data_IF_465811443048
#
_entry.id   IF_465811443048
#
_cell.length_a   1.000
_cell.length_b   1.000
_cell.length_c   1.000
_cell.angle_alpha   90.00
_cell.angle_beta   90.00
_cell.angle_gamma   90.00
#
_symmetry.space_group_name_H-M   'P 1'
#
loop_
_entity.id
_entity.type
_entity.pdbx_description
1 polymer ?
#
# COMPACT_ATOMS: atom_id res chain seq x y z
N UNK A 1 26.17 16.09 22.57
CA UNK A 1 25.45 15.40 21.29
C UNK A 1 25.75 15.96 20.11
N UNK A 2 26.50 15.32 19.28
CA UNK A 2 27.21 16.37 18.21
C UNK A 2 26.03 16.45 17.31
N UNK A 3 26.31 18.08 17.02
CA UNK A 3 24.58 18.25 16.17
C UNK A 3 25.02 17.90 14.63
N UNK A 4 24.05 16.87 13.99
CA UNK A 4 24.18 16.32 12.73
C UNK A 4 23.88 17.31 11.55
N UNK A 5 25.00 17.54 11.43
CA UNK A 5 24.76 18.30 10.20
C UNK A 5 23.58 18.35 8.82
N UNK A 6 22.49 18.55 9.00
CA UNK A 6 21.40 18.44 8.55
C UNK A 6 22.10 19.65 6.76
N UNK A 7 22.88 19.09 6.30
CA UNK A 7 22.59 20.06 4.96
C UNK A 7 23.08 19.71 3.81
N UNK A 8 21.86 18.77 3.13
CA UNK A 8 21.89 18.37 2.11
C UNK A 8 21.72 19.52 1.08
N UNK A 9 22.96 19.90 0.70
CA UNK A 9 22.73 20.65 -0.94
C UNK A 9 22.15 20.20 -1.36
N UNK A 10 22.05 18.66 -1.74
CA UNK A 10 21.66 17.74 -2.57
C UNK A 10 20.66 16.88 -2.34
N UNK A 11 19.77 16.99 -2.80
CA UNK A 11 18.46 15.59 -2.38
C UNK A 11 18.69 14.30 -3.08
N UNK A 12 20.06 13.48 -2.34
CA UNK A 12 20.37 12.13 -3.18
C UNK A 12 20.26 10.94 -2.50
N UNK A 13 19.41 10.30 -2.72
CA UNK A 13 18.95 9.23 -2.61
C UNK A 13 19.94 7.57 -2.56
N UNK A 14 20.09 7.27 -1.15
CA UNK A 14 21.06 5.88 -1.85
C UNK A 14 20.12 4.73 -1.17
N UNK A 15 20.14 3.63 -1.83
CA UNK A 15 19.70 2.18 -1.22
C UNK A 15 21.12 1.66 -0.98
N UNK A 16 20.30 1.22 0.40
CA UNK A 16 21.28 -0.13 0.99
C UNK A 16 20.60 -1.59 1.57
N UNK A 17 20.70 -2.26 2.72
CA UNK A 17 20.25 -3.02 2.70
C UNK A 17 19.06 -3.12 3.47
N UNK A 18 19.30 -1.95 4.04
CA UNK A 18 18.27 -1.69 5.42
C UNK A 18 17.03 -0.46 4.35
N UNK A 19 17.34 -0.19 3.38
CA UNK A 19 16.45 0.21 3.17
C UNK A 19 16.96 1.78 1.76
N UNK A 20 15.74 2.91 1.81
CA UNK A 20 16.20 4.18 1.07
C UNK A 20 16.84 5.01 2.11
N UNK A 21 17.76 5.53 1.82
CA UNK A 21 18.43 7.02 3.00
C UNK A 21 18.38 8.40 2.01
N UNK A 22 17.97 9.55 2.65
CA UNK A 22 18.33 10.29 2.03
C UNK A 22 20.08 10.95 2.46
N UNK A 23 20.43 10.51 1.63
CA UNK A 23 22.39 10.87 2.01
C UNK A 23 22.62 12.25 2.56
N UNK A 24 23.67 11.93 3.58
CA UNK A 24 23.84 12.81 4.54
C UNK A 24 22.86 13.93 5.48
N UNK A 25 22.00 12.81 5.92
CA UNK A 25 21.16 12.97 6.43
C UNK A 25 20.73 12.00 7.30
N UNK A 26 19.54 12.26 8.75
CA UNK A 26 19.08 11.39 9.72
C UNK A 26 18.10 10.69 9.12
N UNK A 27 17.62 10.95 7.61
CA UNK A 27 15.85 10.67 7.32
C UNK A 27 15.99 9.24 6.03
N UNK A 28 15.77 7.97 6.47
CA UNK A 28 15.19 7.02 5.60
C UNK A 28 13.54 7.05 5.51
N UNK A 29 13.50 6.18 4.11
CA UNK A 29 12.19 6.35 3.60
C UNK A 29 11.88 4.64 3.53
N UNK A 30 11.09 4.23 4.41
CA UNK A 30 10.11 3.20 4.41
C UNK A 30 11.36 2.16 5.09
N UNK A 31 12.14 2.61 5.66
CA UNK A 31 13.36 1.58 6.46
C UNK A 31 12.98 1.43 7.76
N UNK A 32 12.64 0.38 8.05
CA UNK A 32 12.53 -0.12 9.27
C UNK A 32 13.53 -1.02 10.51
N UNK A 33 14.97 -1.28 9.88
CA UNK A 33 16.05 -1.56 10.70
C UNK A 33 16.75 -0.75 11.65
N UNK A 34 16.81 0.77 11.14
CA UNK A 34 17.65 1.77 11.29
C UNK A 34 17.21 2.29 12.62
N UNK A 35 18.34 2.47 13.23
CA UNK A 35 18.14 3.37 14.85
C UNK A 35 17.75 4.95 14.64
N UNK A 36 17.57 5.67 13.23
CA UNK A 36 17.13 6.63 12.83
C UNK A 36 15.77 7.11 12.68
N UNK A 37 15.45 8.56 12.05
CA UNK A 37 14.47 8.87 11.68
C UNK A 37 13.60 8.47 10.10
N UNK A 38 12.31 7.88 10.18
CA UNK A 38 12.10 7.05 9.17
C UNK A 38 10.83 7.65 8.93
N UNK A 39 10.37 7.86 7.63
CA UNK A 39 9.17 8.28 7.02
C UNK A 39 8.46 6.74 6.48
N UNK A 40 7.51 6.72 7.07
CA UNK A 40 6.94 5.40 6.71
C UNK A 40 5.64 6.34 5.80
N UNK A 41 5.22 5.25 4.67
CA UNK A 41 4.39 5.52 3.65
C UNK A 41 2.98 5.21 3.68
N UNK A 42 3.18 3.90 4.26
CA UNK A 42 1.76 3.07 4.64
C UNK A 42 1.85 2.59 5.72
N UNK A 43 0.69 2.01 6.75
CA UNK A 43 0.54 1.10 7.39
C UNK A 43 1.01 -0.27 6.65
N UNK A 44 1.49 -0.98 7.06
CA UNK A 44 1.71 -2.18 6.96
C UNK A 44 1.90 -3.53 7.90
N UNK A 45 1.28 -4.79 7.88
CA UNK A 45 0.96 -6.18 9.14
C UNK A 45 2.33 -6.37 9.29
N UNK A 46 2.95 -6.75 8.31
CA UNK A 46 4.50 -7.18 8.35
C UNK A 46 5.47 -6.50 8.82
N UNK A 47 5.06 -5.47 9.16
CA UNK A 47 6.03 -4.60 10.25
C UNK A 47 6.65 -5.23 11.32
N UNK A 48 7.46 -5.97 11.22
CA UNK A 48 8.35 -6.40 12.58
C UNK A 48 8.89 -6.07 13.39
N UNK A 49 9.54 -5.12 12.71
CA UNK A 49 10.30 -3.98 14.28
C UNK A 49 9.61 -2.40 13.60
N UNK A 50 9.49 -2.06 14.32
CA UNK A 50 9.02 -0.50 14.47
C UNK A 50 10.45 0.56 14.76
N UNK A 51 11.22 1.76 13.81
CA UNK A 51 11.71 2.51 14.01
C UNK A 51 11.53 3.45 14.96
N UNK A 52 12.92 4.07 15.93
CA UNK A 52 12.84 4.22 17.23
C UNK A 52 11.91 5.80 17.48
N UNK A 53 12.14 6.29 15.83
CA UNK A 53 11.24 7.74 15.33
C UNK A 53 10.81 7.31 13.87
N UNK A 54 9.36 7.73 13.33
CA UNK A 54 8.91 7.40 12.38
C UNK A 54 8.34 9.06 12.50
N UNK A 55 7.88 9.52 10.85
CA UNK A 55 7.43 10.34 10.44
C UNK A 55 6.00 9.36 9.46
N UNK A 56 4.60 9.72 10.10
CA UNK A 56 3.91 9.29 9.62
C UNK A 56 2.81 10.04 9.48
N UNK A 57 1.73 9.77 8.64
CA UNK A 57 -0.03 10.65 9.24
C UNK A 57 -0.58 10.03 10.02
N UNK A 58 -1.40 10.49 10.84
CA UNK A 58 -2.20 10.13 11.97
C UNK A 58 -2.96 8.94 11.94
N UNK A 59 -3.73 8.79 10.84
CA UNK A 59 -4.03 7.50 10.11
C UNK A 59 -3.25 5.99 10.24
N UNK A 60 -2.22 6.57 9.00
CA UNK A 60 -1.51 5.31 9.23
C UNK A 60 -0.60 4.84 10.83
N UNK A 61 -0.33 5.68 11.58
CA UNK A 61 -0.25 5.56 13.20
C UNK A 61 -1.53 4.66 14.01
N UNK A 62 -2.61 4.96 13.73
CA UNK A 62 -3.64 4.31 14.32
C UNK A 62 -3.90 2.84 13.71
N UNK A 63 -3.43 3.07 12.57
CA UNK A 63 -3.78 1.42 12.07
C UNK A 63 -2.75 0.41 12.21
N UNK A 64 -1.94 0.99 12.66
CA UNK A 64 -0.37 0.48 12.88
C UNK A 64 -0.95 -0.02 14.75
N UNK A 65 -1.34 0.60 14.99
CA UNK A 65 -1.72 0.92 16.66
C UNK A 65 -2.87 -0.38 16.40
N UNK A 66 -3.86 -0.68 15.47
CA UNK A 66 -4.85 -1.87 15.77
C UNK A 66 -4.03 -3.25 15.08
N UNK A 67 -2.65 -3.03 14.43
CA UNK A 67 -1.82 -4.24 14.27
C UNK A 67 -0.93 -4.48 15.54
N UNK A 68 -1.33 -3.86 17.03
CA UNK A 68 -0.61 -3.81 17.79
C UNK A 68 0.90 -3.25 17.76
N UNK A 69 0.94 -2.70 16.76
CA UNK A 69 2.34 -1.37 16.57
C UNK A 69 2.10 -0.32 17.63
N UNK A 70 3.59 0.05 17.86
CA UNK A 70 3.34 1.54 18.65
C UNK A 70 4.22 2.26 18.42
N UNK A 71 4.65 2.77 17.54
CA UNK A 71 5.94 3.63 16.59
C UNK A 71 5.45 4.71 17.72
N UNK A 72 7.08 5.19 17.82
CA UNK A 72 7.53 6.74 18.36
C UNK A 72 7.38 7.78 17.08
N UNK A 73 6.14 8.43 16.47
CA UNK A 73 5.70 8.92 15.47
C UNK A 73 5.65 10.50 15.82
N UNK A 74 6.54 11.09 14.95
CA UNK A 74 6.01 12.55 14.37
C UNK A 74 4.65 12.88 13.52
N UNK A 75 3.72 13.09 14.39
CA UNK A 75 2.46 12.81 13.17
C UNK A 75 2.22 13.99 12.09
N UNK A 76 2.21 14.07 11.18
CA UNK A 76 2.42 15.05 10.05
C UNK A 76 0.74 15.19 9.53
N UNK A 77 0.16 16.59 9.33
CA UNK A 77 -0.64 16.18 8.65
C UNK A 77 -0.35 16.09 7.03
N UNK A 78 -1.91 16.14 6.52
CA UNK A 78 -1.40 16.19 4.29
C UNK A 78 -1.56 17.67 4.24
N UNK A 79 -0.68 18.04 3.21
CA UNK A 79 -0.62 19.03 2.69
C UNK A 79 -0.39 20.17 3.38
N UNK A 80 0.92 20.02 4.65
CA UNK A 80 0.98 20.71 5.76
C UNK A 80 2.43 20.71 5.71
N UNK A 81 2.81 21.81 4.96
CA UNK A 81 5.18 21.64 4.89
C UNK A 81 4.88 21.51 6.25
N UNK A 82 6.19 21.01 6.78
CA UNK A 82 6.89 20.93 8.07
C UNK A 82 8.72 20.99 7.53
N UNK A 83 9.63 21.36 8.61
CA UNK A 83 11.11 21.56 8.09
C UNK A 83 11.57 20.72 9.67
N UNK A 84 12.50 19.86 9.00
CA UNK A 84 13.83 19.46 10.18
C UNK A 84 15.11 19.84 9.43
N UNK A 85 15.53 20.25 10.29
CA UNK A 85 16.45 21.38 9.76
C UNK A 85 16.49 22.17 8.80
N UNK A 86 17.33 22.22 7.72
CA UNK A 86 17.16 22.74 6.43
C UNK A 86 16.08 21.86 5.24
N UNK A 87 15.57 20.82 5.97
CA UNK A 87 15.34 19.95 4.98
C UNK A 87 13.17 20.49 5.16
N UNK A 88 12.80 20.81 4.01
CA UNK A 88 11.67 21.37 4.04
C UNK A 88 10.69 19.83 3.68
N UNK A 89 9.74 19.59 4.07
CA UNK A 89 9.08 18.60 3.44
C UNK A 89 7.51 19.06 3.39
N UNK A 90 6.64 17.72 3.08
CA UNK A 90 5.20 17.53 3.06
C UNK A 90 4.63 16.05 2.79
N UNK A 91 3.71 16.07 3.64
CA UNK A 91 3.04 14.32 3.17
C UNK A 91 2.08 14.60 2.59
N UNK A 92 1.47 14.11 0.75
CA UNK A 92 0.43 14.16 0.19
C UNK A 92 -0.09 12.89 0.41
N UNK A 93 -1.37 12.92 0.09
CA UNK A 93 -2.31 11.24 -0.16
C UNK A 93 -1.66 10.61 -1.28
N UNK A 94 -1.41 9.73 -1.02
CA UNK A 94 -1.05 8.65 -2.07
C UNK A 94 -1.95 7.82 -2.92
N UNK A 95 -3.43 8.07 -2.54
CA UNK A 95 -4.51 7.65 -3.20
C UNK A 95 -4.66 5.75 -2.58
N UNK A 96 -3.43 5.41 -2.20
CA UNK A 96 -3.29 3.90 -2.19
C UNK A 96 -3.85 3.07 -1.02
N UNK A 97 -3.77 4.07 0.12
CA UNK A 97 -4.70 3.22 1.42
C UNK A 97 -5.02 4.72 2.46
N UNK A 98 -5.95 4.27 3.34
CA UNK A 98 -6.02 4.73 4.53
C UNK A 98 -5.00 5.03 4.83
N UNK A 99 -4.93 6.93 5.50
CA UNK A 99 -2.98 7.19 6.09
C UNK A 99 -2.06 7.56 4.70
N UNK A 100 -2.35 6.51 3.95
CA UNK A 100 -1.28 6.33 2.72
C UNK A 100 -0.29 7.61 2.39
N UNK A 101 0.76 8.10 2.55
CA UNK A 101 0.99 8.88 2.00
C UNK A 101 2.76 8.75 1.07
N UNK A 102 2.58 9.89 0.37
CA UNK A 102 3.88 10.29 -0.47
C UNK A 102 4.38 11.61 0.35
N UNK A 103 5.80 11.44 -0.24
CA UNK A 103 6.68 12.33 0.50
C UNK A 103 7.16 13.16 -0.24
N UNK A 104 7.01 14.69 -0.79
CA UNK A 104 7.83 15.30 -0.71
C UNK A 104 8.91 16.60 -0.11
N UNK A 105 10.10 16.35 -0.99
CA UNK A 105 11.14 17.36 -0.04
C UNK A 105 11.44 18.53 -0.99
N UNK A 106 11.60 19.52 -0.30
CA UNK A 106 12.32 20.63 -1.40
C UNK A 106 13.74 21.61 -0.28
N UNK A 107 14.42 21.73 -1.20
CA UNK A 107 15.39 22.46 -0.85
C UNK A 107 15.73 23.81 -1.93
N UNK A 108 16.09 24.42 -1.60
CA UNK A 108 16.47 25.98 -2.02
C UNK A 108 16.60 25.25 -3.82
N UNK A 109 16.94 24.37 -3.96
CA UNK A 109 17.64 24.35 -5.90
C UNK A 109 16.87 23.11 -5.96
N UNK A 110 16.39 22.05 -5.17
CA UNK A 110 16.02 20.62 -5.93
C UNK A 110 14.44 20.43 -5.32
N UNK A 111 13.90 19.68 -5.77
CA UNK A 111 12.76 19.40 -5.40
C UNK A 111 12.16 17.40 -5.47
N UNK A 112 12.32 16.53 -4.48
CA UNK A 112 11.95 15.60 -5.00
C UNK A 112 10.35 14.45 -4.83
N UNK A 113 9.99 14.42 -5.51
CA UNK A 113 8.91 13.16 -4.86
C UNK A 113 8.89 12.11 -4.82
N UNK A 114 8.74 11.30 -3.37
CA UNK A 114 9.05 9.75 -3.49
C UNK A 114 7.41 8.62 -3.05
N UNK A 115 7.13 8.13 -4.03
CA UNK A 115 5.74 7.72 -4.30
C UNK A 115 6.06 6.26 -4.10
N UNK A 116 6.41 5.47 -3.11
CA UNK A 116 6.37 3.94 -3.13
C UNK A 116 5.18 3.46 -3.51
N UNK A 117 4.30 3.60 -3.08
CA UNK A 117 2.78 3.08 -3.36
C UNK A 117 1.87 4.16 -3.65
N UNK A 118 0.82 3.81 -4.74
CA UNK A 118 0.32 5.13 -4.87
C UNK A 118 -1.06 4.56 -5.47
N UNK A 119 -2.21 5.11 -6.29
CA UNK A 119 -3.52 4.95 -6.63
C UNK A 119 -3.97 6.00 -7.40
N UNK A 120 -3.61 5.71 -8.77
CA UNK A 120 -4.08 7.03 -9.93
C UNK A 120 -5.30 6.63 -9.70
N UNK A 121 -6.42 5.66 -9.48
CA UNK A 121 -7.79 5.49 -9.41
C UNK A 121 -8.56 6.53 -8.57
N UNK A 122 -9.93 6.92 -8.46
CA UNK A 122 -10.21 7.20 -7.37
C UNK A 122 -10.95 6.09 -6.67
N UNK A 123 -10.62 5.88 -5.29
CA UNK A 123 -11.18 4.46 -4.26
C UNK A 123 -12.27 5.41 -3.13
N UNK A 124 -13.23 4.99 -3.11
CA UNK A 124 -13.96 5.76 -2.01
C UNK A 124 -13.62 5.57 -0.60
N UNK A 125 -12.94 4.90 -0.09
CA UNK A 125 -12.20 4.68 1.12
C UNK A 125 -11.70 5.37 2.15
N UNK A 126 -10.81 6.11 1.29
CA UNK A 126 -9.85 6.76 1.56
C UNK A 126 -9.22 8.19 0.28
N UNK A 127 -8.34 9.09 1.13
CA UNK A 127 -7.97 9.92 0.03
C UNK A 127 -7.41 9.43 -1.22
N UNK A 128 -8.48 10.81 -2.43
CA UNK A 128 -7.54 10.46 -4.02
C UNK A 128 -6.17 11.30 -3.51
N UNK A 129 -5.41 10.53 -4.64
CA UNK A 129 -3.97 10.77 -5.11
C UNK A 129 -3.81 12.28 -5.32
N UNK A 130 -2.69 12.78 -4.54
CA UNK A 130 -2.50 13.95 -4.74
C UNK A 130 -0.59 14.14 -5.48
N UNK A 131 -0.33 15.07 -6.59
CA UNK A 131 0.71 14.66 -6.76
C UNK A 131 1.05 16.23 -6.78
N UNK A 132 2.12 16.47 -7.08
CA UNK A 132 3.38 17.66 -7.13
C UNK A 132 4.35 17.78 -7.94
N UNK A 133 4.74 18.69 -8.33
CA UNK A 133 5.98 18.93 -9.84
C UNK A 133 7.11 18.92 -8.68
N UNK A 134 7.60 17.70 -9.41
CA UNK A 134 8.85 17.94 -8.57
C UNK A 134 10.32 17.46 -9.27
N UNK A 135 11.15 17.65 -9.35
CA UNK A 135 12.50 17.92 -10.49
C UNK A 135 13.01 16.54 -10.13
N UNK A 136 12.78 15.39 -9.00
CA UNK A 136 13.26 14.08 -9.13
C UNK A 136 11.65 13.40 -8.61
N UNK A 137 11.68 12.05 -9.09
CA UNK A 137 10.64 11.74 -8.80
C UNK A 137 10.83 9.94 -8.44
N UNK A 138 10.98 9.28 -7.43
CA UNK A 138 11.00 7.95 -6.73
C UNK A 138 9.82 7.15 -6.87
N UNK A 139 9.93 6.06 -7.96
CA UNK A 139 8.78 4.85 -8.19
C UNK A 139 9.41 3.64 -7.66
N UNK A 140 8.27 2.65 -6.78
CA UNK A 140 9.12 1.29 -6.70
C UNK A 140 8.31 0.46 -8.39
N UNK A 141 9.51 -0.24 -8.69
CA UNK A 141 9.21 -1.60 -9.54
C UNK A 141 9.62 -2.61 -8.83
N UNK A 142 7.94 -3.27 -8.51
CA UNK A 142 7.46 -4.37 -8.00
C UNK A 142 7.54 -5.39 -8.56
N UNK A 143 6.78 -5.17 -9.88
CA UNK A 143 6.24 -6.46 -10.28
C UNK A 143 6.98 -6.75 -11.95
N UNK A 144 6.95 -7.28 -12.48
CA UNK A 144 7.94 -7.97 -13.38
C UNK A 144 7.68 -7.12 -14.85
N UNK A 145 6.65 -6.95 -14.84
CA UNK A 145 5.83 -6.13 -16.61
C UNK A 145 5.73 -5.03 -16.15
N UNK A 146 6.53 -4.16 -16.60
CA UNK A 146 6.72 -2.64 -17.07
C UNK A 146 4.87 -2.00 -17.27
N UNK A 147 4.94 -2.73 -18.55
CA UNK A 147 3.90 -2.61 -19.53
C UNK A 147 2.00 -2.85 -18.95
N UNK A 148 1.69 -3.62 -17.98
CA UNK A 148 0.76 -3.55 -17.37
C UNK A 148 0.24 -2.30 -16.51
N UNK A 149 -1.03 -2.55 -16.49
CA UNK A 149 -2.25 -1.21 -16.35
C UNK A 149 -3.08 -1.86 -15.58
N UNK A 150 -2.91 -1.72 -14.09
CA UNK A 150 -3.78 -2.25 -13.22
C UNK A 150 -5.25 -1.31 -12.95
N UNK A 151 -5.03 -0.70 -13.26
CA UNK A 151 -6.41 0.79 -13.63
C UNK A 151 -7.29 0.44 -14.36
N UNK A 152 -6.61 -0.23 -15.55
CA UNK A 152 -7.45 -0.44 -16.70
C UNK A 152 -8.21 -1.86 -16.33
N UNK A 153 -7.58 -2.80 -15.76
CA UNK A 153 -8.36 -4.33 -15.72
C UNK A 153 -9.12 -3.65 -14.67
N UNK A 154 -9.18 -3.57 -13.51
CA UNK A 154 -9.37 -3.43 -12.08
C UNK A 154 -10.99 -3.58 -11.90
N UNK A 155 -11.76 -2.28 -12.77
CA UNK A 155 -12.83 -2.88 -12.83
C UNK A 155 -13.82 -3.81 -13.27
N UNK A 156 -12.85 -4.23 -14.62
CA UNK A 156 -13.71 -5.64 -14.73
C UNK A 156 -13.33 -6.82 -14.04
N UNK A 157 -12.45 -6.49 -13.11
CA UNK A 157 -11.89 -7.53 -12.05
C UNK A 157 -12.78 -7.62 -11.03
N UNK A 158 -13.48 -6.28 -10.55
CA UNK A 158 -14.57 -5.88 -9.60
C UNK A 158 -16.09 -6.47 -10.00
N UNK A 159 -16.04 -6.22 -11.32
CA UNK A 159 -17.56 -6.81 -11.44
C UNK A 159 -17.33 -8.36 -11.75
N UNK A 160 -16.84 -8.93 -12.17
CA UNK A 160 -16.91 -10.55 -12.15
C UNK A 160 -16.03 -10.83 -11.17
N UNK A 161 -16.12 -10.23 -10.01
CA UNK A 161 -15.85 -10.85 -8.62
C UNK A 161 -17.47 -10.85 -7.96
N UNK A 162 -17.96 -9.30 -8.03
CA UNK A 162 -19.23 -9.12 -7.31
C UNK A 162 -20.50 -9.92 -8.12
N UNK A 163 -20.30 -10.25 -9.29
CA UNK A 163 -20.93 -11.54 -10.18
C UNK A 163 -21.23 -12.80 -9.45
N UNK A 164 -19.99 -13.33 -9.08
CA UNK A 164 -19.66 -14.81 -8.53
C UNK A 164 -20.12 -14.69 -7.20
N UNK A 165 -19.91 -13.86 -6.90
CA UNK A 165 -20.41 -13.65 -5.24
C UNK A 165 -21.74 -13.26 -5.46
N UNK A 166 -22.96 -12.49 -5.89
CA UNK A 166 -24.18 -12.67 -6.22
C UNK A 166 -24.74 -13.71 -6.33
N UNK A 167 -23.95 -14.70 -7.57
CA UNK A 167 -24.36 -16.32 -8.09
C UNK A 167 -23.99 -16.71 -6.77
N UNK A 168 -23.26 -17.08 -5.74
CA UNK A 168 -23.00 -18.08 -5.32
C UNK A 168 -23.92 -17.87 -3.76
N UNK A 169 -24.46 -16.94 -3.55
CA UNK A 169 -25.38 -16.24 -2.25
C UNK A 169 -26.61 -16.53 -2.87
N UNK A 170 -27.34 -16.41 -4.18
CA UNK A 170 -28.17 -17.11 -4.51
C UNK A 170 -28.74 -18.16 -4.66
N UNK A 171 -27.91 -19.21 -4.52
CA UNK A 171 -27.64 -20.55 -4.91
C UNK A 171 -27.54 -21.13 -2.91
N UNK A 172 -27.65 -20.28 -2.34
CA UNK A 172 -27.20 -20.69 -0.49
C UNK A 172 -26.18 -20.77 -0.39
N UNK A 173 -25.00 -20.16 -1.38
CA UNK A 173 -23.34 -20.20 -0.74
C UNK A 173 -22.86 -19.36 -0.19
N UNK A 174 -22.16 -19.67 0.79
CA UNK A 174 -21.62 -17.95 1.19
C UNK A 174 -20.12 -18.27 1.22
N UNK A 175 -19.37 -17.84 0.42
CA UNK A 175 -17.93 -17.88 0.15
C UNK A 175 -17.22 -17.36 1.29
N UNK A 176 -15.89 -17.76 1.46
CA UNK A 176 -15.05 -17.51 2.07
C UNK A 176 -13.92 -16.59 1.28
N UNK A 177 -13.87 -15.60 1.56
CA UNK A 177 -12.78 -14.63 0.98
C UNK A 177 -11.60 -14.10 2.01
N UNK A 178 -10.44 -14.44 0.92
CA UNK A 178 -9.21 -13.94 1.25
C UNK A 178 -8.39 -13.32 0.71
N UNK A 179 -8.08 -12.09 1.78
CA UNK A 179 -7.77 -10.97 0.97
C UNK A 179 -6.72 -10.17 1.66
N UNK A 180 -6.04 -8.86 1.82
CA UNK A 180 -4.93 -8.06 2.53
C UNK A 180 -5.73 -7.73 3.89
N UNK A 181 -5.71 -7.25 4.62
CA UNK A 181 -6.25 -6.81 5.94
C UNK A 181 -6.64 -5.27 5.51
N UNK A 182 -5.56 -4.55 4.69
CA UNK A 182 -5.25 -3.41 4.42
C UNK A 182 -4.66 -3.20 2.97
N UNK A 183 -5.03 -2.22 2.02
CA UNK A 183 -6.35 -1.52 2.19
C UNK A 183 -7.85 -2.62 1.38
N UNK A 184 -7.58 -3.36 0.65
CA UNK A 184 -8.41 -4.37 0.08
C UNK A 184 -9.91 -4.57 0.71
N UNK A 185 -9.33 -5.47 1.91
CA UNK A 185 -10.55 -5.71 2.47
C UNK A 185 -11.77 -4.62 2.99
N UNK A 186 -11.22 -3.25 3.11
CA UNK A 186 -12.23 -1.87 3.20
C UNK A 186 -12.92 -1.92 2.16
N UNK A 187 -12.32 -1.62 0.87
CA UNK A 187 -13.05 -1.54 -0.73
C UNK A 187 -13.94 -2.57 -0.70
N UNK A 188 -13.78 -4.08 -0.45
CA UNK A 188 -14.50 -5.05 -1.04
C UNK A 188 -15.71 -4.91 0.46
N UNK A 189 -15.50 -4.85 1.59
CA UNK A 189 -16.49 -4.52 2.43
C UNK A 189 -17.45 -3.77 1.95
N UNK A 190 -17.40 -2.42 1.63
CA UNK A 190 -17.60 -1.58 1.31
C UNK A 190 -19.06 -1.70 -0.18
N UNK A 191 -18.12 -2.14 -0.72
CA UNK A 191 -19.29 -3.13 -2.12
C UNK A 191 -19.62 -4.14 -1.49
N UNK A 192 -19.65 -4.97 -1.00
CA UNK A 192 -20.81 -6.17 -0.47
C UNK A 192 -21.49 -5.65 0.65
N UNK A 193 -21.33 -4.20 1.25
CA UNK A 193 -22.23 -3.84 1.92
C UNK A 193 -22.63 -2.65 1.08
N UNK A 194 -22.42 -1.99 -0.36
CA UNK A 194 -22.98 -1.69 -1.12
C UNK A 194 -24.56 -2.37 -1.93
N UNK A 195 -24.57 -3.58 -2.12
CA UNK A 195 -25.11 -4.30 -2.55
C UNK A 195 -25.99 -5.23 -1.58
N UNK A 196 -26.20 -4.92 -0.30
CA UNK A 196 -27.00 -5.76 0.48
C UNK A 196 -26.71 -7.16 0.78
N UNK A 197 -25.67 -7.55 0.87
CA UNK A 197 -24.72 -8.67 1.20
C UNK A 197 -24.60 -9.03 2.48
N UNK A 198 -25.25 -10.19 2.59
CA UNK A 198 -24.72 -10.26 4.47
C UNK A 198 -23.26 -10.74 4.46
N UNK A 199 -22.74 -9.69 5.47
CA UNK A 199 -21.22 -9.82 5.52
C UNK A 199 -20.48 -9.90 7.18
N UNK A 200 -19.69 -11.07 6.95
CA UNK A 200 -18.87 -11.09 8.29
C UNK A 200 -17.58 -10.98 8.04
N UNK A 201 -17.11 -9.97 8.81
CA UNK A 201 -15.55 -10.24 8.69
C UNK A 201 -14.43 -10.26 9.96
N UNK A 202 -13.19 -11.04 9.58
CA UNK A 202 -12.39 -11.22 10.85
C UNK A 202 -12.11 -10.20 11.62
N UNK A 203 -11.98 -10.61 12.88
CA UNK A 203 -11.46 -9.35 14.11
C UNK A 203 -10.35 -8.33 13.34
N UNK A 204 -9.44 -8.65 12.95
CA UNK A 204 -8.30 -7.99 12.19
C UNK A 204 -8.55 -7.02 11.42
N UNK A 205 -9.88 -7.32 10.40
CA UNK A 205 -10.53 -6.24 9.18
C UNK A 205 -11.50 -5.56 10.17
N UNK A 206 -11.83 -6.24 11.11
CA UNK A 206 -13.18 -5.13 11.94
C UNK A 206 -12.42 -3.91 12.81
N UNK A 207 -11.32 -4.42 13.32
CA UNK A 207 -10.64 -3.47 13.99
C UNK A 207 -10.14 -2.22 13.01
N UNK A 208 -9.51 -2.68 11.95
CA UNK A 208 -9.09 -1.24 11.27
C UNK A 208 -10.12 -0.81 10.43
N UNK A 209 -11.47 -1.46 10.18
CA UNK A 209 -12.83 -0.99 9.48
C UNK A 209 -13.63 0.35 10.63
N UNK A 210 -13.39 0.38 11.81
CA UNK A 210 -13.71 0.64 12.70
C UNK A 210 -12.89 2.41 12.92
N UNK A 211 -11.66 1.99 12.69
CA UNK A 211 -10.71 2.78 12.77
C UNK A 211 -11.32 3.95 10.92
N UNK A 212 -11.28 3.29 9.53
CA UNK A 212 -12.13 3.70 8.55
C UNK A 212 -13.08 5.05 9.14
N UNK A 213 -13.99 4.22 9.95
CA UNK A 213 -15.52 4.80 10.26
C UNK A 213 -15.11 6.06 11.24
N UNK A 214 -14.35 5.66 12.26
CA UNK A 214 -13.84 7.03 13.18
C UNK A 214 -13.18 8.44 12.15
N UNK A 215 -13.14 8.23 11.29
CA UNK A 215 -12.37 9.33 10.18
C UNK A 215 -13.47 9.32 9.26
N UNK A 216 -14.92 8.88 9.38
CA UNK A 216 -16.07 9.49 8.66
C UNK A 216 -15.74 8.74 7.30
N UNK A 217 -15.35 7.39 7.10
CA UNK A 217 -15.58 6.40 6.27
C UNK A 217 -16.95 5.37 5.90
N UNK A 218 -17.44 6.18 5.39
CA UNK A 218 -18.79 5.00 5.30
C UNK A 218 -18.42 3.66 4.61
N UNK A 219 -18.33 2.28 5.74
CA UNK A 219 -17.75 0.89 5.19
C UNK A 219 -19.55 0.34 4.67
N UNK A 220 -20.65 0.42 5.24
CA UNK A 220 -21.68 0.22 5.38
C UNK A 220 -22.22 -1.10 6.76
N UNK A 221 -23.25 -1.59 6.51
CA UNK A 221 -23.67 -3.01 7.51
C UNK A 221 -23.01 -4.07 7.85
N UNK A 222 -21.62 -4.18 8.54
CA UNK A 222 -21.66 -5.65 8.51
C UNK A 222 -21.10 -6.12 9.57
N UNK A 223 -21.04 -7.36 10.09
CA UNK A 223 -20.68 -7.88 11.61
C UNK A 223 -19.20 -8.62 11.84
N UNK A 224 -18.58 -8.66 13.09
CA UNK A 224 -17.67 -9.28 13.54
C UNK A 224 -17.97 -10.83 13.22
N UNK A 225 -16.94 -11.35 12.75
CA UNK A 225 -17.19 -12.38 12.19
C UNK A 225 -17.39 -13.70 13.32
N UNK A 226 -18.22 -14.62 13.86
CA UNK A 226 -17.99 -15.56 14.87
C UNK A 226 -18.80 -17.15 14.19
N UNK A 227 -18.04 -18.14 14.36
CA UNK A 227 -18.47 -19.42 13.66
C UNK A 227 -20.22 -19.44 14.05
N UNK A 228 -20.84 -19.22 14.78
CA UNK A 228 -22.29 -19.39 15.11
C UNK A 228 -23.18 -18.68 14.35
N UNK A 229 -22.79 -17.15 14.11
CA UNK A 229 -23.73 -15.79 13.90
C UNK A 229 -23.07 -15.74 12.48
N UNK A 230 -22.43 -16.47 11.78
CA UNK A 230 -22.03 -15.99 10.37
C UNK A 230 -22.00 -17.25 8.96
N UNK A 231 -22.98 -18.34 9.44
CA UNK A 231 -23.42 -19.30 8.78
C UNK A 231 -24.27 -19.25 7.05
N UNK A 232 -24.73 -17.58 7.07
CA UNK A 232 -25.16 -17.28 6.43
C UNK A 232 -24.91 -16.05 5.95
N UNK A 233 -23.65 -15.68 6.09
CA UNK A 233 -22.70 -14.46 5.53
C UNK A 233 -21.62 -14.87 4.54
N UNK A 234 -21.45 -13.98 3.71
CA UNK A 234 -20.37 -13.95 3.12
C UNK A 234 -18.90 -13.66 4.34
N UNK A 235 -17.89 -14.05 4.03
CA UNK A 235 -16.68 -13.87 5.43
C UNK A 235 -15.38 -13.32 4.71
N UNK A 236 -15.17 -12.15 5.05
CA UNK A 236 -14.04 -11.56 4.67
C UNK A 236 -12.56 -12.59 5.85
N UNK A 237 -11.80 -12.73 5.03
CA UNK A 237 -10.51 -12.87 6.21
C UNK A 237 -8.90 -12.77 5.92
N UNK A 238 -8.30 -12.20 6.57
CA UNK A 238 -7.04 -11.79 6.18
C UNK A 238 -6.20 -13.11 5.47
N UNK A 239 -5.13 -13.01 4.68
CA UNK A 239 -4.26 -13.99 3.86
C UNK A 239 -3.49 -14.20 5.27
N UNK A 240 -3.35 -14.32 6.45
CA UNK A 240 -2.21 -14.17 7.74
C UNK A 240 -3.49 -13.62 8.90
N UNK A 241 -4.03 -14.52 9.06
CA UNK A 241 -4.62 -14.68 10.50
C UNK A 241 -4.05 -14.08 11.68
N UNK A 242 -4.18 -13.62 12.97
CA UNK A 242 -3.45 -13.49 13.85
C UNK A 242 -3.99 -15.07 14.19
N UNK A 243 -2.80 -15.68 14.84
CA UNK A 243 -2.78 -16.85 15.70
C UNK A 243 -4.21 -17.13 16.88
N UNK A 244 -5.53 -16.08 16.69
CA UNK A 244 -6.70 -16.05 17.40
C UNK A 244 -8.00 -16.63 16.45
N UNK A 245 -7.75 -16.63 15.61
CA UNK A 245 -8.61 -16.65 14.29
C UNK A 245 -8.94 -18.28 13.72
N UNK A 246 -9.41 -19.08 14.18
CA UNK A 246 -9.82 -20.40 13.41
C UNK A 246 -10.53 -20.26 12.28
N UNK A 247 -10.39 -20.51 10.82
CA UNK A 247 -11.30 -20.87 9.53
C UNK A 247 -12.09 -21.54 10.31
N UNK A 248 -13.22 -20.56 9.41
CA UNK A 248 -14.39 -21.34 9.45
C UNK A 248 -14.59 -22.62 9.04
N UNK A 249 -15.52 -23.40 9.75
CA UNK A 249 -15.49 -24.98 10.33
C UNK A 249 -16.49 -25.27 8.94
N UNK A 250 -16.49 -25.11 8.00
CA UNK A 250 -17.55 -25.46 7.25
C UNK A 250 -16.81 -25.99 5.98
N UNK A 251 -17.00 -27.26 5.61
CA UNK A 251 -16.60 -27.94 4.22
C UNK A 251 -17.28 -27.26 2.87
N UNK A 252 -18.34 -26.37 3.31
CA UNK A 252 -18.98 -26.82 1.48
C UNK A 252 -19.07 -24.92 1.28
N UNK A 253 -18.11 -24.05 2.27
CA UNK A 253 -17.82 -22.76 1.37
C UNK A 253 -16.85 -22.98 0.40
N UNK A 254 -16.88 -21.83 -0.32
CA UNK A 254 -16.39 -21.65 -1.94
C UNK A 254 -15.48 -20.76 -1.25
N UNK A 255 -14.17 -20.95 -1.84
CA UNK A 255 -13.16 -20.05 -1.22
C UNK A 255 -12.92 -19.05 -2.64
N UNK A 256 -12.57 -18.05 -2.33
CA UNK A 256 -12.65 -16.88 -3.22
C UNK A 256 -11.37 -16.23 -2.59
N UNK A 257 -10.04 -16.06 -3.86
CA UNK A 257 -9.18 -15.42 -3.44
C UNK A 257 -8.80 -13.95 -4.10
N UNK A 258 -8.86 -12.79 -3.26
CA UNK A 258 -8.12 -11.70 -4.06
C UNK A 258 -6.32 -11.77 -4.18
N UNK A 259 -6.16 -11.67 -5.68
CA UNK A 259 -4.51 -11.99 -5.88
C UNK A 259 -3.88 -10.85 -5.70
N UNK A 260 -2.91 -10.57 -4.77
CA UNK A 260 -2.28 -9.80 -4.41
C UNK A 260 -0.65 -9.89 -5.72
N UNK A 261 -0.39 -9.41 -7.03
CA UNK A 261 0.94 -9.19 -7.59
C UNK A 261 2.35 -9.44 -7.08
N UNK A 262 2.04 -9.29 -6.08
CA UNK A 262 3.36 -8.75 -4.88
C UNK A 262 3.72 -9.92 -3.78
N UNK A 263 2.78 -10.73 -3.67
CA UNK A 263 3.26 -12.45 -2.89
C UNK A 263 2.36 -13.60 -3.30
N UNK A 264 3.00 -14.60 -3.16
CA UNK A 264 2.73 -15.64 -3.13
C UNK A 264 1.43 -16.05 -2.26
N UNK A 265 0.42 -16.55 -2.90
CA UNK A 265 -1.19 -17.23 -2.05
C UNK A 265 -0.20 -17.98 -0.76
N UNK A 266 -0.46 -17.74 0.38
CA UNK A 266 -0.23 -18.49 1.54
C UNK A 266 -0.65 -19.94 1.60
N UNK A 267 0.26 -20.92 1.79
CA UNK A 267 -0.16 -22.09 1.80
C UNK A 267 -0.70 -22.68 2.60
N UNK A 268 -1.69 -22.03 3.62
CA UNK A 268 -2.75 -22.14 4.10
C UNK A 268 -4.06 -22.41 3.66
N UNK A 269 -3.78 -21.67 2.41
CA UNK A 269 -5.04 -21.32 1.29
C UNK A 269 -4.65 -22.82 0.58
N UNK A 270 -6.21 -23.90 1.05
CA UNK A 270 -6.10 -25.21 0.52
C UNK A 270 -6.30 -24.69 -0.96
N UNK A 271 -5.54 -25.47 -1.95
CA UNK A 271 -5.99 -24.72 -3.43
C UNK A 271 -6.90 -25.68 -4.22
N UNK A 272 -7.44 -26.84 -3.83
CA UNK A 272 -8.53 -27.29 -4.32
C UNK A 272 -9.80 -26.67 -3.58
N UNK A 273 -9.99 -26.34 -2.73
CA UNK A 273 -10.98 -25.05 -2.77
C UNK A 273 -10.96 -24.01 -3.56
N UNK A 274 -10.70 -23.19 -3.84
CA UNK A 274 -10.51 -22.27 -4.62
C UNK A 274 -11.42 -21.83 -5.61
N UNK A 275 -12.34 -21.43 -5.63
CA UNK A 275 -13.83 -21.79 -6.72
C UNK A 275 -13.15 -20.15 -7.19
N UNK A 276 -12.49 -18.87 -7.33
CA UNK A 276 -12.42 -17.89 -7.66
C UNK A 276 -10.90 -16.98 -7.36
N UNK A 277 -10.50 -16.63 -7.99
CA UNK A 277 -9.36 -15.85 -8.40
C UNK A 277 -9.54 -14.73 -8.89
N UNK A 278 -9.17 -13.37 -8.15
CA UNK A 278 -9.87 -11.81 -8.93
C UNK A 278 -8.40 -11.33 -8.42
N UNK A 279 -7.76 -10.62 -9.46
CA UNK A 279 -6.71 -9.24 -9.34
C UNK A 279 -7.65 -7.85 -9.09
N UNK A 280 -7.51 -7.21 -7.45
CA UNK A 280 -8.13 -6.23 -6.97
C UNK A 280 -7.12 -5.53 -6.89
N UNK A 281 -6.07 -5.31 -7.62
CA UNK A 281 -4.63 -4.40 -6.78
C UNK A 281 -4.97 -2.94 -6.04
N UNK A 282 -4.92 -2.79 -5.29
CA UNK A 282 -4.75 -1.91 -4.69
C UNK A 282 -3.91 -0.16 -4.94
N UNK A 283 -2.93 -1.13 -5.50
CA UNK A 283 -1.55 0.00 -6.05
C UNK A 283 -1.79 0.53 -7.52
N UNK A 284 -1.56 1.36 -8.36
CA UNK A 284 -0.75 1.67 -9.43
C UNK A 284 0.71 1.26 -9.74
N UNK A 285 0.65 0.55 -10.90
CA UNK A 285 2.25 0.03 -11.34
C UNK A 285 2.31 0.40 -13.22
N UNK A 286 3.16 -0.32 -13.18
CA UNK A 286 3.82 -0.15 -14.78
C UNK A 286 2.99 1.07 -15.68
N UNK A 287 2.81 0.62 -16.23
CA UNK A 287 2.14 1.44 -17.63
C UNK A 287 1.22 2.86 -16.62
N UNK A 288 0.66 2.53 -15.67
CA UNK A 288 -0.42 3.44 -15.00
C UNK A 288 0.69 4.78 -14.62
N UNK A 289 2.18 4.11 -14.52
CA UNK A 289 2.86 5.78 -13.89
C UNK A 289 3.35 6.56 -15.53
N UNK A 290 2.74 6.82 -16.43
CA UNK A 290 3.17 7.28 -17.19
C UNK A 290 1.88 8.64 -17.25
N UNK A 291 1.09 8.50 -16.80
CA UNK A 291 -0.12 9.28 -16.13
C UNK A 291 0.90 10.34 -14.49
N UNK A 292 1.52 9.76 -13.67
CA UNK A 292 2.39 9.84 -12.78
C UNK A 292 3.03 11.11 -13.22
N UNK A 293 4.05 11.08 -14.22
CA UNK A 293 4.98 11.42 -14.97
C UNK A 293 4.94 12.41 -15.46
N UNK A 294 3.43 12.42 -16.57
CA UNK A 294 2.62 13.43 -17.14
C UNK A 294 2.07 14.88 -15.95
N UNK A 295 1.97 14.79 -15.00
CA UNK A 295 1.69 15.23 -13.80
C UNK A 295 2.94 16.27 -12.75
N UNK A 296 3.80 14.95 -12.38
CA UNK A 296 4.64 15.47 -11.99
C UNK A 296 5.94 16.42 -12.46
N UNK A 297 6.07 15.64 -13.61
CA UNK A 297 7.00 16.53 -14.64
C UNK A 297 8.66 16.28 -14.19
N UNK A 298 8.95 15.45 -13.79
CA UNK A 298 10.33 15.36 -13.41
C UNK A 298 11.41 15.74 -14.29
N UNK A 299 13.11 16.01 -14.13
CA UNK A 299 14.16 15.90 -15.16
C UNK A 299 14.66 14.46 -14.84
N UNK A 300 14.32 13.72 -13.50
CA UNK A 300 15.12 12.50 -13.17
C UNK A 300 13.88 11.50 -12.77
N UNK A 301 13.75 10.50 -13.50
CA UNK A 301 13.15 9.50 -12.45
C UNK A 301 13.96 8.06 -12.11
N UNK A 302 13.56 7.59 -10.64
CA UNK A 302 15.17 6.26 -9.83
C UNK A 302 13.39 5.74 -9.68
N UNK A 303 13.89 4.42 -10.22
CA UNK A 303 13.53 3.03 -10.09
C UNK A 303 13.86 2.13 -8.94
N UNK A 304 13.05 2.04 -8.16
CA UNK A 304 13.66 1.29 -6.91
C UNK A 304 13.16 -0.33 -7.03
N UNK A 305 13.36 -1.30 -6.24
CA UNK A 305 12.78 -2.55 -5.74
C UNK A 305 13.49 -3.29 -6.84
N UNK A 306 12.88 -5.13 -6.58
CA UNK A 306 13.78 -6.49 -7.71
C UNK A 306 12.86 -6.01 -9.20
N UNK A 307 12.34 -5.43 -9.62
CA UNK A 307 12.04 -4.88 -11.37
C UNK A 307 12.72 -3.52 -11.83
N UNK A 308 13.36 -3.17 -10.96
CA UNK A 308 14.20 -1.55 -11.62
C UNK A 308 14.41 -1.25 -12.26
N UNK A 309 15.38 -2.29 -13.20
CA UNK A 309 15.89 -1.94 -14.11
C UNK A 309 15.13 -2.55 -15.73
N UNK A 310 14.19 -3.34 -15.39
CA UNK A 310 13.28 -3.43 -16.35
C UNK A 310 12.73 -2.52 -16.45
N UNK A 311 11.85 -2.01 -15.51
CA UNK A 311 11.20 -0.21 -15.75
C UNK A 311 12.03 0.53 -16.24
N UNK A 312 13.62 1.00 -15.89
CA UNK A 312 14.73 1.58 -16.55
C UNK A 312 14.58 1.67 -17.73
N UNK A 313 14.59 0.31 -18.41
CA UNK A 313 14.98 -0.23 -19.53
C UNK A 313 13.25 0.25 -20.54
N UNK A 314 12.55 0.10 -19.96
CA UNK A 314 10.98 0.33 -20.68
C UNK A 314 10.55 2.33 -20.67
N UNK A 315 10.85 2.62 -19.67
CA UNK A 315 10.65 3.97 -19.76
C UNK A 315 11.27 5.07 -19.98
N UNK A 316 12.96 4.33 -20.54
CA UNK A 316 14.09 5.18 -21.02
C UNK A 316 13.69 5.57 -22.71
N UNK A 317 13.36 4.64 -23.21
CA UNK A 317 12.29 5.00 -24.81
C UNK A 317 11.52 5.58 -24.70
N UNK A 318 10.65 6.31 -23.95
CA UNK A 318 9.50 7.17 -23.56
C UNK A 318 9.21 8.35 -23.34
N UNK A 319 10.42 8.42 -22.20
CA UNK A 319 10.49 9.84 -21.32
C UNK A 319 11.51 10.67 -22.26
N UNK A 320 11.43 11.91 -22.11
CA UNK A 320 12.43 13.21 -21.98
C UNK A 320 13.12 13.72 -20.47
N UNK A 321 12.93 12.60 -19.92
CA UNK A 321 13.50 12.65 -18.66
C UNK A 321 14.87 11.47 -18.63
N UNK A 322 15.42 11.92 -17.63
CA UNK A 322 17.01 11.11 -17.52
C UNK A 322 16.73 9.56 -15.97
N UNK A 323 16.20 8.55 -16.78
CA UNK A 323 15.86 7.22 -15.75
C UNK A 323 16.81 6.50 -15.27
N UNK A 324 16.75 6.37 -14.55
CA UNK A 324 18.13 5.73 -13.54
C UNK A 324 17.40 4.52 -12.64
N UNK A 325 18.39 3.34 -11.82
CA UNK A 325 17.40 2.62 -11.45
C UNK A 325 18.62 2.67 -10.16
N UNK A 326 18.03 2.73 -8.39
CA UNK A 326 18.34 2.83 -7.48
C UNK A 326 18.90 1.30 -6.70
N UNK A 327 20.28 0.30 -7.25
CA UNK A 327 20.49 -0.46 -6.93
C UNK A 327 21.07 -0.38 -5.14
N UNK A 328 21.11 -1.39 -3.96
CA UNK A 328 22.04 -1.71 -3.13
C UNK A 328 23.38 -1.41 -3.24
N UNK A 329 24.15 -0.90 -2.96
CA UNK A 329 25.59 -0.54 -3.24
C UNK A 329 26.07 -2.09 -2.71
N UNK A 330 25.81 -2.70 -2.58
CA UNK A 330 26.46 -4.09 -1.86
C UNK A 330 26.58 -5.54 -2.69
N UNK A 331 25.53 -5.29 -4.00
CA UNK A 331 25.13 -6.30 -4.90
C UNK A 331 26.70 -6.21 -6.11
N UNK A 332 27.32 -6.50 -5.88
CA UNK A 332 28.07 -6.63 -7.18
C UNK A 332 27.17 -7.41 -8.65
N UNK A 333 27.41 -6.57 -9.76
CA UNK A 333 26.75 -7.14 -10.71
C UNK A 333 26.87 -8.94 -11.13
N UNK A 334 25.60 -9.52 -11.14
CA UNK A 334 25.82 -10.79 -10.99
C UNK A 334 25.66 -11.20 -12.60
N UNK A 335 26.59 -10.86 -13.14
CA UNK A 335 27.13 -11.27 -14.37
C UNK A 335 25.95 -11.00 -15.70
#
# INVERSE_FOLDING_TARGET
MPQANLKPETLRIVSTEDGLHLKDSILWLDAYSTGQLSFLSVARESIKNLLPQVIATEETVKVLEAFRKKPNALVCQYNRPFSIGQLKMELLPSGHSFGGALLYLETSHQSLLYAPSLQTLKIPTHRQLQLRKAKTLILQAHTPDPLQSPSKTRNREKEAFLDQIISYTKNGKWPLIFCKALPTAQEITKWLCEHDIPLAVHHQIYKVNKIYESYGSELGNYSQFSQRRSKNKVVLFPYYPSKKGKLPSSSDRPFLVIKNDLEPLPSSIIQDRIGGCFNLNASSYGADFNEVIEKVKPKEIYFFGPYSKQYCDSFKKNSNCTVKALFSNDQPPLF
#
